data_IF_243036636771
#
_entry.id   IF_243036636771
#
_cell.length_a   1.000
_cell.length_b   1.000
_cell.length_c   1.000
_cell.angle_alpha   90.00
_cell.angle_beta   90.00
_cell.angle_gamma   90.00
#
_symmetry.space_group_name_H-M   'P 1'
#
loop_
_entity.id
_entity.type
_entity.pdbx_description
1 polymer ?
#
# COMPACT_ATOMS: atom_id res chain seq x y z
N UNK A 1 8.97 2.44 3.59
CA UNK A 1 9.38 1.10 3.80
C UNK A 1 9.40 0.02 2.64
N UNK A 2 10.62 -0.94 2.90
CA UNK A 2 11.06 -2.06 1.91
C UNK A 2 10.46 -3.09 2.44
N UNK A 3 9.96 -3.81 1.13
CA UNK A 3 8.39 -4.54 1.46
C UNK A 3 9.19 -6.37 1.89
N UNK A 4 10.62 -6.35 1.79
CA UNK A 4 11.39 -7.53 2.14
C UNK A 4 12.17 -7.36 3.32
N UNK A 5 12.67 -6.29 3.77
CA UNK A 5 13.97 -6.22 4.99
C UNK A 5 13.35 -5.46 6.04
N UNK A 6 11.43 -4.66 5.74
CA UNK A 6 11.16 -4.18 6.54
C UNK A 6 12.11 -3.00 7.23
N UNK A 7 13.46 -2.60 6.07
CA UNK A 7 13.65 -1.31 6.49
C UNK A 7 12.98 0.28 6.15
N UNK A 8 12.85 0.84 6.95
CA UNK A 8 12.16 1.74 7.04
C UNK A 8 12.63 3.50 6.88
N UNK A 9 12.40 3.58 6.40
CA UNK A 9 12.94 5.72 6.27
C UNK A 9 12.26 6.69 6.45
N UNK A 10 12.14 7.72 7.28
CA UNK A 10 10.83 8.62 7.55
C UNK A 10 11.92 10.62 7.49
N UNK A 11 11.68 11.05 7.08
CA UNK A 11 12.56 12.40 7.05
C UNK A 11 11.05 13.43 7.43
N UNK A 12 11.73 14.28 8.38
CA UNK A 12 11.11 16.09 8.38
C UNK A 12 10.88 16.24 7.17
N UNK A 13 10.03 17.15 6.73
CA UNK A 13 9.53 17.82 5.63
C UNK A 13 8.55 19.17 6.14
N UNK A 14 8.89 20.07 5.77
CA UNK A 14 8.38 21.62 5.49
C UNK A 14 6.92 21.76 5.31
N UNK A 15 6.77 20.94 4.32
CA UNK A 15 5.27 21.12 3.40
C UNK A 15 5.45 19.64 2.64
N UNK A 16 4.03 19.39 2.23
CA UNK A 16 3.75 18.04 1.60
C UNK A 16 3.56 18.45 0.11
N UNK A 17 4.26 19.45 -0.70
CA UNK A 17 4.29 20.00 -1.81
C UNK A 17 4.51 18.14 -2.76
N UNK A 18 4.54 18.21 -3.67
CA UNK A 18 5.52 17.59 -4.77
C UNK A 18 6.36 17.19 -5.07
N UNK A 19 7.24 18.56 -4.89
CA UNK A 19 8.39 18.92 -5.59
C UNK A 19 9.41 18.78 -4.15
N UNK A 20 8.63 18.85 -3.28
CA UNK A 20 9.66 18.80 -1.68
C UNK A 20 9.53 16.98 -1.43
N UNK A 21 8.52 15.77 -2.10
CA UNK A 21 8.38 14.99 -1.61
C UNK A 21 9.73 14.15 -2.68
N UNK A 22 8.94 14.72 -3.85
CA UNK A 22 10.02 14.02 -4.82
C UNK A 22 11.60 14.94 -4.61
N UNK A 23 11.94 15.50 -3.96
CA UNK A 23 13.36 16.25 -3.89
C UNK A 23 13.89 14.63 -2.69
N UNK A 24 13.34 14.79 -1.29
CA UNK A 24 13.25 13.89 -0.44
C UNK A 24 13.50 12.43 -1.07
N UNK A 25 12.97 12.08 -1.87
CA UNK A 25 12.58 10.70 -2.62
C UNK A 25 13.91 10.58 -3.44
N UNK A 26 14.45 11.40 -4.42
CA UNK A 26 15.86 10.96 -4.91
C UNK A 26 16.77 11.18 -3.99
N UNK A 27 17.13 12.16 -3.52
CA UNK A 27 18.29 12.54 -2.70
C UNK A 27 18.08 11.46 -1.52
N UNK A 28 17.65 11.16 -0.72
CA UNK A 28 17.89 10.34 0.23
C UNK A 28 17.12 8.84 0.38
N UNK A 29 16.46 8.54 -1.03
CA UNK A 29 16.17 7.46 -0.84
C UNK A 29 16.78 6.63 -2.12
N UNK A 30 16.60 7.24 -3.35
CA UNK A 30 17.73 6.47 -4.73
C UNK A 30 18.85 6.70 -4.90
N UNK A 31 19.41 7.87 -4.38
CA UNK A 31 21.15 8.23 -4.24
C UNK A 31 21.72 7.09 -3.12
N UNK A 32 20.75 6.89 -2.48
CA UNK A 32 21.47 5.68 -0.92
C UNK A 32 21.24 4.70 -1.12
N UNK A 33 20.08 3.76 -1.89
CA UNK A 33 19.86 2.43 -2.16
C UNK A 33 19.61 1.88 -3.44
N UNK A 34 19.80 2.98 -4.38
CA UNK A 34 19.72 2.75 -5.47
C UNK A 34 18.11 2.83 -6.17
N UNK A 35 17.93 2.75 -7.15
CA UNK A 35 16.57 2.57 -8.33
C UNK A 35 15.85 1.82 -7.85
N UNK A 36 14.52 2.00 -6.61
CA UNK A 36 13.67 0.81 -6.84
C UNK A 36 13.06 0.03 -8.13
N UNK A 37 12.20 -1.50 -8.29
CA UNK A 37 11.69 -1.44 -9.33
C UNK A 37 10.55 -1.39 -8.87
N UNK A 38 9.57 -0.91 -7.94
CA UNK A 38 8.59 -0.51 -8.09
C UNK A 38 8.28 -0.22 -6.56
N UNK A 39 7.43 1.57 -6.99
CA UNK A 39 7.19 2.17 -5.53
C UNK A 39 5.40 2.17 -5.31
N UNK A 40 4.92 1.48 -4.28
CA UNK A 40 3.82 1.40 -4.37
C UNK A 40 3.16 2.60 -2.82
N UNK A 41 2.30 3.44 -3.51
CA UNK A 41 2.06 4.61 -2.44
C UNK A 41 0.17 4.53 -2.73
N UNK A 42 -0.24 5.52 -1.70
CA UNK A 42 -1.50 5.99 -1.63
C UNK A 42 -1.75 6.80 -3.25
N UNK A 43 -3.13 7.42 -3.12
CA UNK A 43 -3.33 8.05 -4.51
C UNK A 43 -2.58 9.77 -3.70
N UNK A 44 -2.78 10.42 -2.95
CA UNK A 44 -2.07 11.37 -2.45
C UNK A 44 -1.62 12.61 -3.53
N UNK A 45 -2.57 13.45 -3.98
CA UNK A 45 -1.74 14.70 -5.25
C UNK A 45 0.21 14.54 -4.67
N UNK A 46 0.98 14.38 -3.78
CA UNK A 46 1.99 14.60 -3.62
C UNK A 46 2.79 13.48 -3.83
N UNK A 47 2.07 12.16 -4.23
CA UNK A 47 3.18 11.09 -4.06
C UNK A 47 2.37 10.53 -5.61
N UNK A 48 1.32 11.09 -6.77
CA UNK A 48 0.45 10.80 -7.33
C UNK A 48 0.76 11.63 -8.76
N UNK A 49 1.20 12.84 -7.86
CA UNK A 49 1.10 14.39 -9.11
C UNK A 49 2.37 14.24 -10.32
N UNK A 50 2.28 15.02 -11.05
CA UNK A 50 2.83 14.76 -12.62
C UNK A 50 4.51 14.47 -12.22
N UNK A 51 5.02 15.32 -11.20
CA UNK A 51 6.42 14.93 -10.59
C UNK A 51 7.01 14.24 -10.24
N UNK A 52 6.09 13.37 -9.97
CA UNK A 52 6.08 11.97 -9.33
C UNK A 52 6.10 10.86 -10.60
N UNK A 53 4.95 11.04 -11.36
CA UNK A 53 5.36 10.11 -12.44
C UNK A 53 6.09 10.35 -13.52
N UNK A 54 7.01 11.60 -13.58
CA UNK A 54 7.98 12.01 -14.31
C UNK A 54 9.01 10.98 -13.89
N UNK A 55 9.31 11.52 -12.84
CA UNK A 55 10.75 10.56 -11.92
C UNK A 55 10.57 9.02 -12.09
N UNK A 56 9.55 8.69 -11.70
CA UNK A 56 8.99 7.34 -12.34
C UNK A 56 9.05 6.80 -13.64
N UNK A 57 8.41 7.60 -14.81
CA UNK A 57 9.08 6.87 -15.97
C UNK A 57 10.33 7.34 -16.39
N UNK A 58 11.33 8.37 -16.24
CA UNK A 58 12.57 8.38 -16.25
C UNK A 58 13.63 7.63 -16.01
N UNK A 59 13.19 6.94 -14.59
CA UNK A 59 14.42 5.77 -14.00
C UNK A 59 13.32 4.45 -13.83
N UNK A 60 12.17 3.98 -15.01
CA UNK A 60 11.79 2.96 -14.96
C UNK A 60 11.69 2.22 -13.81
N UNK A 61 10.61 2.97 -13.39
CA UNK A 61 10.29 2.49 -11.52
C UNK A 61 8.40 2.65 -12.00
N UNK A 62 8.00 0.89 -11.85
CA UNK A 62 6.62 0.82 -11.56
C UNK A 62 5.75 1.28 -10.71
N UNK A 63 5.08 2.61 -10.94
CA UNK A 63 4.02 2.98 -10.25
C UNK A 63 3.06 2.22 -9.56
N UNK A 64 3.51 2.00 -8.12
CA UNK A 64 1.89 1.11 -8.28
C UNK A 64 1.07 1.99 -7.12
N UNK A 65 -0.30 1.52 -7.34
CA UNK A 65 -1.34 2.49 -6.53
C UNK A 65 -1.63 1.55 -5.32
N UNK A 66 -2.28 1.89 -3.99
CA UNK A 66 -2.88 1.13 -3.25
C UNK A 66 -4.60 1.57 -3.67
N UNK A 67 -5.11 -0.04 -4.23
CA UNK A 67 -6.75 0.20 -4.41
C UNK A 67 -7.46 1.32 -3.83
N UNK A 68 -8.13 2.00 -3.83
CA UNK A 68 -8.88 2.83 -2.65
C UNK A 68 -10.43 1.75 -2.05
N UNK A 69 -10.09 0.71 -1.95
CA UNK A 69 -11.08 -0.49 -2.03
C UNK A 69 -10.37 -1.97 -1.13
N UNK A 70 -9.16 -1.77 -1.30
CA UNK A 70 -8.32 -2.85 -0.46
C UNK A 70 -7.44 -2.17 0.96
N UNK A 71 -7.95 -1.99 1.67
CA UNK A 71 -6.94 -1.58 2.81
C UNK A 71 -5.94 -2.22 3.12
N UNK A 72 -6.13 -3.69 2.86
CA UNK A 72 -4.60 -4.75 3.28
C UNK A 72 -3.50 -4.33 1.92
N UNK A 73 -3.63 -4.09 1.14
CA UNK A 73 -2.55 -3.53 0.18
C UNK A 73 -1.47 -2.29 1.07
N UNK A 74 -2.14 -1.65 2.03
CA UNK A 74 -1.70 -0.79 2.47
C UNK A 74 -0.82 -0.96 3.88
N UNK A 75 -1.45 -2.10 4.49
CA UNK A 75 -1.61 -2.85 5.90
C UNK A 75 0.20 -1.96 6.65
N UNK A 76 0.78 -2.50 5.73
CA UNK A 76 2.29 -2.73 6.00
C UNK A 76 2.89 -1.45 6.39
N UNK A 77 2.56 -0.12 6.10
CA UNK A 77 3.06 1.27 5.66
C UNK A 77 2.08 1.69 7.01
N UNK A 78 0.53 1.20 6.70
CA UNK A 78 -0.16 1.46 8.22
C UNK A 78 0.38 1.17 9.37
N UNK A 79 0.78 -0.07 9.47
CA UNK A 79 1.32 -0.84 10.54
C UNK A 79 2.68 -0.13 11.30
N UNK A 80 3.21 0.20 10.69
CA UNK A 80 5.05 1.15 10.39
C UNK A 80 4.26 2.52 11.17
N UNK A 81 3.13 3.20 10.41
CA UNK A 81 3.14 4.60 11.07
C UNK A 81 2.48 4.22 12.51
N UNK A 82 2.16 3.65 12.86
CA UNK A 82 1.41 3.12 14.10
C UNK A 82 2.56 2.78 15.22
N UNK A 83 3.82 1.95 14.79
CA UNK A 83 4.50 1.41 15.26
C UNK A 83 5.48 2.64 15.66
N UNK A 84 5.48 3.74 14.97
CA UNK A 84 6.48 4.79 14.88
C UNK A 84 5.98 6.11 15.30
N UNK A 85 4.61 5.98 15.43
CA UNK A 85 3.96 6.97 16.16
C UNK A 85 3.95 6.52 18.30
N UNK A 86 3.69 5.43 18.19
CA UNK A 86 3.54 4.89 18.92
C UNK A 86 5.77 5.28 20.16
N UNK A 87 6.29 4.97 19.07
CA UNK A 87 8.09 5.30 19.50
C UNK A 87 8.23 6.67 20.22
N UNK A 88 7.50 7.39 18.99
CA UNK A 88 8.01 9.00 19.25
C UNK A 88 7.02 9.55 20.29
N UNK A 89 5.67 9.36 20.62
CA UNK A 89 5.21 9.32 22.03
C UNK A 89 5.74 9.08 22.93
N UNK A 90 6.43 8.08 22.90
CA UNK A 90 6.84 7.85 24.26
C UNK A 90 8.55 8.83 24.74
N UNK A 91 9.06 9.29 23.73
CA UNK A 91 10.50 10.20 23.74
C UNK A 91 9.98 11.81 23.91
N UNK A 92 9.04 12.35 23.13
CA UNK A 92 8.67 13.89 22.85
C UNK A 92 8.76 14.16 24.09
N UNK A 93 8.35 15.26 23.96
CA UNK A 93 8.64 16.52 25.72
C UNK A 93 7.23 17.02 25.43
N UNK A 94 6.62 17.37 26.52
CA UNK A 94 5.12 17.63 26.70
C UNK A 94 4.40 18.60 25.30
N UNK A 95 5.60 19.56 24.55
CA UNK A 95 5.14 20.68 24.05
C UNK A 95 5.18 20.06 22.67
N UNK A 96 5.63 18.99 22.33
CA UNK A 96 5.22 17.87 20.72
C UNK A 96 6.53 18.42 19.84
N UNK A 97 7.26 19.58 20.15
CA UNK A 97 8.12 20.33 18.98
C UNK A 97 9.05 19.80 18.82
N UNK A 98 9.91 18.92 19.28
CA UNK A 98 10.74 17.98 19.00
C UNK A 98 10.94 16.63 18.35
N UNK A 99 9.38 16.30 17.96
CA UNK A 99 9.83 15.08 17.29
C UNK A 99 10.60 14.67 16.12
N UNK A 100 11.37 15.49 15.24
CA UNK A 100 11.87 15.46 14.06
C UNK A 100 13.36 15.14 14.42
N UNK A 101 13.57 16.03 15.99
CA UNK A 101 14.94 15.53 16.68
C UNK A 101 15.39 14.05 17.11
N UNK A 102 13.81 13.33 17.70
CA UNK A 102 13.80 11.88 17.71
C UNK A 102 13.52 11.12 16.86
N UNK A 103 13.31 11.28 15.58
CA UNK A 103 12.77 10.59 14.67
C UNK A 103 14.49 9.82 14.15
N UNK A 104 14.82 10.10 14.03
CA UNK A 104 16.53 9.55 13.64
C UNK A 104 17.00 8.18 14.67
N UNK A 105 16.34 8.32 15.93
CA UNK A 105 16.49 7.59 17.09
C UNK A 105 15.84 6.61 17.42
N UNK A 106 14.82 7.06 16.61
CA UNK A 106 13.06 5.98 16.98
C UNK A 106 13.86 5.32 15.53
N UNK A 107 13.92 5.46 14.41
CA UNK A 107 14.13 5.05 13.25
C UNK A 107 15.46 4.01 13.25
N UNK A 108 16.41 4.15 13.97
CA UNK A 108 17.58 3.52 14.41
C UNK A 108 17.22 2.36 15.43
N UNK A 109 16.40 2.49 16.57
CA UNK A 109 16.02 1.53 17.70
C UNK A 109 14.91 0.47 16.97
N UNK A 110 13.84 1.14 15.74
CA UNK A 110 13.43 0.41 14.61
C UNK A 110 13.91 -0.95 14.35
N UNK A 111 14.70 -0.08 13.26
CA UNK A 111 15.90 -1.03 12.46
C UNK A 111 16.81 -2.28 13.12
N UNK A 112 16.81 -1.69 14.54
CA UNK A 112 17.12 -2.72 15.68
C UNK A 112 16.55 -3.62 15.83
N UNK A 113 15.22 -3.31 15.82
CA UNK A 113 14.72 -4.61 16.53
C UNK A 113 13.91 -5.66 15.45
N UNK A 114 14.26 -7.17 16.11
CA UNK A 114 13.20 -7.76 15.55
C UNK A 114 11.93 -7.78 14.57
N UNK A 115 11.85 -7.99 13.54
CA UNK A 115 10.07 -7.17 12.85
C UNK A 115 9.00 -8.95 12.79
N UNK A 116 8.28 -8.86 13.42
CA UNK A 116 7.52 -10.09 13.95
C UNK A 116 7.43 -11.02 12.73
N UNK A 117 6.71 -10.74 11.14
CA UNK A 117 7.22 -11.05 10.00
C UNK A 117 8.00 -12.01 9.65
N UNK A 118 9.79 -11.61 9.72
CA UNK A 118 10.57 -11.90 9.32
C UNK A 118 11.08 -12.74 10.26
N UNK A 119 11.01 -12.29 11.70
CA UNK A 119 11.85 -12.87 12.80
C UNK A 119 13.29 -12.52 12.46
N UNK A 120 13.55 -11.34 11.70
CA UNK A 120 15.19 -10.61 11.88
C UNK A 120 15.19 -9.09 11.71
N UNK A 121 16.14 -8.27 12.37
CA UNK A 121 16.08 -7.08 12.13
C UNK A 121 16.13 -6.34 10.69
N UNK A 122 15.19 -5.50 10.38
CA UNK A 122 15.77 -4.98 9.17
C UNK A 122 17.47 -4.11 8.92
N UNK A 123 18.13 -4.14 9.94
CA UNK A 123 19.54 -3.87 9.84
C UNK A 123 20.39 -5.29 9.17
N UNK A 124 20.12 -6.51 9.99
CA UNK A 124 21.01 -7.47 9.55
C UNK A 124 20.24 -7.73 8.06
N UNK A 125 19.05 -7.80 7.59
CA UNK A 125 18.49 -7.74 6.49
C UNK A 125 18.92 -6.82 5.35
N UNK A 126 19.44 -5.83 5.59
CA UNK A 126 19.41 -4.77 4.35
C UNK A 126 21.30 -4.41 4.44
N UNK A 127 21.53 -4.04 6.04
CA UNK A 127 23.53 -4.04 5.87
C UNK A 127 23.92 -5.25 6.17
N UNK A 128 23.39 -6.96 6.01
CA UNK A 128 24.26 -7.96 6.73
C UNK A 128 24.48 -8.27 8.07
N UNK A 129 24.33 -7.06 8.65
CA UNK A 129 24.81 -6.86 9.86
C UNK A 129 24.12 -6.31 10.66
N UNK A 130 24.36 -6.76 12.31
CA UNK A 130 22.97 -5.90 13.27
C UNK A 130 24.43 -4.67 13.67
N UNK A 131 23.97 -3.45 13.75
CA UNK A 131 24.13 -2.33 14.13
C UNK A 131 24.65 -2.37 15.68
N UNK A 132 25.69 -1.99 16.17
CA UNK A 132 26.36 -1.79 17.48
C UNK A 132 25.50 -0.76 18.07
N UNK A 133 24.98 -0.54 19.07
CA UNK A 133 24.29 0.16 19.84
C UNK A 133 25.11 0.94 20.34
N UNK A 134 24.82 2.15 21.19
CA UNK A 134 25.79 3.35 22.28
C UNK A 134 26.00 2.42 23.42
N UNK A 135 25.15 1.69 23.89
CA UNK A 135 25.07 0.64 24.93
C UNK A 135 26.04 -0.65 24.85
N UNK A 136 26.31 -1.07 23.67
CA UNK A 136 27.25 -2.46 23.17
C UNK A 136 28.50 -2.11 23.15
N UNK A 137 28.73 -0.58 22.79
CA UNK A 137 30.74 -0.22 23.10
C UNK A 137 30.81 0.05 24.81
N UNK A 138 29.89 0.52 25.49
CA UNK A 138 29.42 1.11 27.14
C UNK A 138 30.37 -0.54 27.72
N UNK A 139 29.44 -1.46 27.45
CA UNK A 139 29.41 -2.34 28.51
C UNK A 139 29.85 -3.74 27.36
N UNK A 140 30.21 -3.47 25.95
CA UNK A 140 31.89 -4.36 25.60
C UNK A 140 31.24 -5.99 25.32
N UNK A 141 30.08 -5.92 25.01
CA UNK A 141 29.34 -6.84 24.42
C UNK A 141 30.00 -7.85 23.48
N UNK A 142 30.57 -9.26 23.25
CA UNK A 142 31.00 -9.59 22.90
C UNK A 142 30.23 -9.55 21.44
N UNK A 143 30.98 -9.47 20.24
CA UNK A 143 31.00 -9.45 18.66
C UNK A 143 30.51 -10.96 19.06
N UNK A 144 29.26 -11.36 18.14
CA UNK A 144 29.11 -12.94 18.63
C UNK A 144 29.34 -13.45 17.45
N UNK A 145 30.56 -13.18 16.84
CA UNK A 145 31.23 -13.63 15.49
C UNK A 145 32.10 -14.07 16.08
N UNK A 146 33.16 -15.79 15.63
CA UNK A 146 34.28 -16.40 16.41
C UNK A 146 34.84 -15.44 14.87
N UNK A 147 36.27 -15.12 15.66
CA UNK A 147 37.16 -14.89 14.29
C UNK A 147 37.42 -16.13 13.97
N UNK A 148 36.64 -16.20 12.70
CA UNK A 148 37.38 -16.83 11.48
C UNK A 148 38.32 -16.55 11.20
N UNK A 149 39.80 -16.88 11.10
CA UNK A 149 41.32 -16.48 10.05
C UNK A 149 40.47 -16.37 8.97
N UNK A 150 40.54 -15.35 8.70
CA UNK A 150 39.79 -15.02 6.75
C UNK A 150 41.32 -14.80 5.89
N UNK A 151 41.84 -16.25 5.83
CA UNK A 151 43.15 -15.87 4.53
C UNK A 151 43.31 -15.25 4.01
N UNK A 152 41.76 -15.00 2.78
CA UNK A 152 41.70 -13.89 1.69
C UNK A 152 40.75 -13.60 1.90
N UNK A 153 40.31 -11.92 1.42
CA UNK A 153 39.47 -11.15 0.59
C UNK A 153 38.30 -12.14 -0.42
N UNK A 154 38.72 -13.32 -0.93
CA UNK A 154 38.01 -13.92 -1.66
C UNK A 154 36.72 -15.01 -0.68
N UNK A 155 37.93 -15.20 0.27
CA UNK A 155 37.12 -16.36 1.70
C UNK A 155 35.67 -15.26 2.85
N UNK A 156 36.11 -13.68 2.86
CA UNK A 156 35.65 -13.06 3.51
C UNK A 156 34.55 -12.87 2.82
N UNK A 157 34.11 -12.62 1.06
CA UNK A 157 33.15 -12.19 0.40
C UNK A 157 32.40 -12.99 0.40
N UNK A 158 32.58 -14.79 0.02
CA UNK A 158 32.58 -15.70 -0.17
C UNK A 158 31.12 -16.29 1.24
N UNK A 159 32.06 -16.41 2.04
CA UNK A 159 31.02 -16.41 3.37
C UNK A 159 30.24 -15.43 3.82
N UNK A 160 30.57 -14.14 3.68
CA UNK A 160 29.42 -13.32 3.70
C UNK A 160 28.46 -13.48 2.46
N UNK A 161 28.45 -13.97 1.20
CA UNK A 161 27.50 -13.94 0.63
C UNK A 161 26.39 -15.69 1.09
N UNK A 162 27.25 -16.73 1.25
CA UNK A 162 27.14 -17.50 2.29
C UNK A 162 25.75 -17.26 3.01
N UNK A 163 26.52 -16.32 4.27
CA UNK A 163 25.55 -16.06 5.02
C UNK A 163 24.43 -15.39 5.05
N UNK A 164 24.45 -14.24 4.07
CA UNK A 164 23.64 -13.66 3.36
C UNK A 164 22.20 -14.32 2.86
N UNK A 165 22.61 -15.19 1.77
CA UNK A 165 21.88 -15.80 1.16
C UNK A 165 21.10 -17.19 2.75
N UNK A 166 21.95 -17.72 3.35
CA UNK A 166 20.90 -17.97 4.58
C UNK A 166 19.95 -17.50 5.14
N UNK A 167 20.45 -16.43 5.78
CA UNK A 167 19.61 -15.20 6.28
C UNK A 167 18.08 -15.66 5.47
N UNK A 168 19.04 -15.17 4.12
CA UNK A 168 17.46 -14.08 3.38
C UNK A 168 16.43 -15.32 2.89
N UNK A 169 16.85 -16.93 2.60
CA UNK A 169 16.31 -17.64 2.48
C UNK A 169 15.42 -17.98 3.43
N UNK A 170 15.78 -17.92 5.50
CA UNK A 170 15.12 -18.48 6.12
C UNK A 170 14.06 -16.68 6.29
N UNK A 171 14.33 -15.77 6.57
CA UNK A 171 13.32 -14.42 6.09
C UNK A 171 12.39 -14.81 4.80
N UNK A 172 12.00 -15.09 3.93
CA UNK A 172 11.73 -15.62 2.66
C UNK A 172 10.55 -16.42 3.29
N UNK A 173 11.24 -17.73 3.91
CA UNK A 173 10.17 -18.66 4.70
C UNK A 173 9.10 -17.73 5.75
N UNK A 174 9.86 -17.64 6.35
CA UNK A 174 8.92 -16.60 7.59
C UNK A 174 8.09 -15.86 7.17
N UNK A 175 8.31 -15.06 6.10
CA UNK A 175 7.86 -13.81 5.34
C UNK A 175 6.18 -14.13 4.92
N UNK A 176 6.30 -15.83 3.86
CA UNK A 176 5.42 -16.68 3.20
C UNK A 176 4.82 -17.25 4.21
N UNK A 177 4.85 -17.83 5.36
CA UNK A 177 4.39 -18.26 6.23
C UNK A 177 3.30 -17.34 6.94
N UNK A 178 4.15 -15.81 7.36
CA UNK A 178 3.36 -14.68 7.72
C UNK A 178 2.15 -13.98 7.05
N UNK A 179 2.41 -14.49 5.69
CA UNK A 179 1.18 -14.23 4.31
C UNK A 179 0.47 -14.71 4.51
N UNK A 180 0.61 -16.56 4.72
CA UNK A 180 -0.49 -17.28 4.65
C UNK A 180 -1.32 -17.45 6.27
N UNK A 181 -0.78 -16.93 6.96
CA UNK A 181 -1.57 -16.82 8.01
C UNK A 181 -2.33 -14.92 8.18
N UNK A 182 -2.28 -14.13 7.78
CA UNK A 182 -2.70 -13.27 7.63
C UNK A 182 -3.74 -13.76 6.21
N UNK A 183 -3.59 -14.02 4.86
CA UNK A 183 -4.68 -14.56 4.21
C UNK A 183 -5.77 -15.47 5.09
N UNK A 184 -5.09 -16.68 5.40
CA UNK A 184 -6.77 -17.41 6.32
C UNK A 184 -7.56 -16.48 7.33
N UNK A 185 -6.72 -16.09 7.99
CA UNK A 185 -7.39 -15.22 9.19
C UNK A 185 -8.70 -13.88 8.45
N UNK A 186 -7.57 -13.20 7.27
CA UNK A 186 -8.23 -12.25 6.43
C UNK A 186 -9.91 -13.25 5.55
N UNK A 187 -9.57 -14.23 5.25
CA UNK A 187 -10.66 -15.34 4.90
C UNK A 187 -11.35 -15.55 5.32
N UNK A 188 -11.01 -16.32 6.82
CA UNK A 188 -12.41 -16.34 8.47
C UNK A 188 -13.32 -15.02 8.36
N UNK A 189 -12.76 -14.15 7.93
CA UNK A 189 -13.40 -12.77 8.15
C UNK A 189 -14.38 -12.67 7.25
N UNK A 190 -14.03 -12.74 6.16
CA UNK A 190 -14.87 -12.83 4.77
C UNK A 190 -16.13 -13.52 4.78
N UNK A 191 -17.32 -13.20 5.27
CA UNK A 191 -18.36 -14.11 4.89
C UNK A 191 -18.67 -13.81 3.16
N UNK A 192 -18.54 -15.07 2.73
CA UNK A 192 -19.56 -14.94 1.46
C UNK A 192 -20.65 -14.25 1.35
N UNK A 193 -20.76 -12.80 1.29
CA UNK A 193 -21.49 -12.67 0.75
C UNK A 193 -22.02 -11.96 -0.66
N UNK A 194 -22.39 -12.77 -1.74
CA UNK A 194 -22.99 -12.88 -2.45
C UNK A 194 -24.11 -12.31 -2.92
N UNK A 195 -23.72 -10.66 -3.52
CA UNK A 195 -25.34 -10.28 -3.85
C UNK A 195 -25.45 -10.33 -5.08
N UNK A 196 -26.80 -10.20 -5.22
CA UNK A 196 -27.12 -10.27 -6.88
C UNK A 196 -27.91 -8.68 -6.97
N UNK A 197 -27.91 -8.41 -8.67
CA UNK A 197 -28.70 -6.92 -9.26
C UNK A 197 -29.76 -7.40 -8.98
N UNK A 198 -30.34 -6.02 -8.16
CA UNK A 198 -31.52 -6.04 -7.56
C UNK A 198 -31.37 -5.75 -5.70
N UNK A 199 -30.84 -6.37 -5.40
CA UNK A 199 -30.26 -6.65 -4.47
C UNK A 199 -29.86 -5.29 -3.20
N UNK A 200 -31.17 -5.11 -1.80
CA UNK A 200 -31.03 -3.82 -1.00
C UNK A 200 -29.44 -3.78 -0.04
N UNK A 201 -28.72 -2.64 -0.26
CA UNK A 201 -27.63 -2.85 0.76
C UNK A 201 -27.55 -1.60 1.52
N UNK A 202 -26.76 -2.00 2.35
CA UNK A 202 -26.17 -0.32 3.01
C UNK A 202 -24.53 0.10 2.80
N UNK A 203 -24.09 0.86 2.51
CA UNK A 203 -22.92 1.08 2.05
C UNK A 203 -21.77 1.80 3.29
N UNK A 204 -21.15 0.98 3.86
CA UNK A 204 -20.14 1.29 4.93
C UNK A 204 -18.90 3.19 4.28
N UNK A 205 -19.48 4.27 4.86
CA UNK A 205 -19.31 5.03 4.35
C UNK A 205 -18.15 6.02 5.62
N UNK A 206 -16.57 5.62 5.73
CA UNK A 206 -16.35 6.63 6.67
C UNK A 206 -16.19 7.99 6.56
N UNK A 207 -16.45 8.64 6.01
CA UNK A 207 -16.44 10.60 5.51
C UNK A 207 -16.36 11.15 6.95
N UNK A 208 -15.83 11.51 7.69
CA UNK A 208 -15.68 12.51 8.88
C UNK A 208 -16.44 14.20 8.43
N UNK A 209 -17.42 14.32 9.16
CA UNK A 209 -18.12 15.42 8.40
C UNK A 209 -17.86 16.31 10.07
N UNK A 210 -17.32 17.28 9.67
CA UNK A 210 -16.64 18.96 10.62
C UNK A 210 -18.24 19.18 11.06
N UNK A 211 -17.70 19.21 12.11
CA UNK A 211 -18.57 19.42 13.98
C UNK A 211 -19.61 18.72 13.84
N UNK A 212 -19.46 17.09 13.72
CA UNK A 212 -20.45 15.77 14.15
C UNK A 212 -19.41 14.86 14.71
N UNK A 213 -20.18 14.53 15.96
CA UNK A 213 -19.03 13.12 16.74
C UNK A 213 -19.32 12.03 15.93
N UNK A 214 -17.93 11.57 16.10
CA UNK A 214 -17.46 9.98 14.64
C UNK A 214 -18.57 9.16 15.72
N UNK A 215 -18.28 8.96 17.18
CA UNK A 215 -19.62 8.38 17.75
C UNK A 215 -20.77 8.22 17.56
N UNK A 216 -21.28 9.09 17.30
CA UNK A 216 -22.68 9.19 16.86
C UNK A 216 -23.42 9.29 15.64
N UNK A 217 -22.09 9.23 14.82
CA UNK A 217 -22.35 9.25 13.20
C UNK A 217 -22.72 7.77 12.86
N UNK A 218 -23.96 7.64 11.90
CA UNK A 218 -23.92 6.11 11.42
C UNK A 218 -22.72 6.07 10.44
N UNK A 219 -22.43 5.35 10.56
CA UNK A 219 -21.31 4.36 9.81
C UNK A 219 -21.55 4.03 8.41
N UNK A 220 -22.93 3.63 8.38
CA UNK A 220 -23.55 3.33 7.21
C UNK A 220 -25.05 3.78 6.63
N UNK A 221 -24.53 3.80 5.25
CA UNK A 221 -25.46 5.02 4.21
C UNK A 221 -26.40 4.07 3.52
N UNK A 222 -27.65 4.60 3.19
CA UNK A 222 -28.72 4.02 2.36
C UNK A 222 -30.13 3.80 2.67
N UNK A 223 -30.60 2.85 2.06
CA UNK A 223 -30.22 1.75 1.23
C UNK A 223 -29.48 2.10 0.27
N UNK A 224 -29.15 1.48 -1.20
CA UNK A 224 -28.67 1.33 -1.94
C UNK A 224 -28.87 0.22 -2.86
N UNK A 225 -29.02 -0.38 -4.02
CA UNK A 225 -29.36 -1.14 -5.00
C UNK A 225 -28.02 -1.53 -5.72
N UNK A 226 -27.86 -2.63 -5.74
CA UNK A 226 -27.01 -3.43 -6.47
C UNK A 226 -26.98 -3.48 -7.98
N UNK A 227 -26.64 -2.77 -8.84
CA UNK A 227 -26.96 -2.54 -10.23
C UNK A 227 -26.21 -3.70 -10.97
N UNK A 228 -24.75 -4.19 -10.54
CA UNK A 228 -23.80 -5.12 -11.16
C UNK A 228 -22.89 -5.65 -10.53
N UNK A 229 -22.45 -6.77 -10.67
CA UNK A 229 -21.53 -7.63 -10.56
C UNK A 229 -20.21 -7.09 -11.40
N UNK A 230 -19.13 -6.13 -10.41
CA UNK A 230 -17.88 -6.00 -11.58
C UNK A 230 -16.73 -7.33 -11.43
N UNK A 231 -17.02 -7.94 -10.34
CA UNK A 231 -15.87 -9.08 -10.15
C UNK A 231 -16.58 -9.78 -8.88
N UNK A 232 -15.08 -10.87 -8.36
CA UNK A 232 -15.28 -11.56 -7.33
C UNK A 232 -15.81 -10.35 -5.71
N UNK A 233 -15.41 -9.90 -5.89
CA UNK A 233 -15.42 -8.76 -4.47
C UNK A 233 -15.73 -7.49 -4.87
N UNK A 234 -15.93 -6.92 -6.01
CA UNK A 234 -16.34 -5.55 -6.62
C UNK A 234 -18.01 -5.29 -7.26
N UNK A 235 -18.70 -4.32 -5.97
CA UNK A 235 -19.87 -4.39 -6.92
C UNK A 235 -20.97 -2.83 -7.37
N UNK A 236 -21.24 -2.52 -8.27
CA UNK A 236 -21.77 -1.28 -9.04
C UNK A 236 -23.17 -1.19 -7.97
N UNK A 237 -22.94 0.10 -6.95
CA UNK A 237 -23.86 0.09 -6.52
C UNK A 237 -24.76 2.03 -7.17
N UNK A 238 -25.96 2.07 -6.57
CA UNK A 238 -26.89 2.72 -6.97
C UNK A 238 -27.94 3.15 -5.70
N UNK A 239 -28.02 4.59 -5.99
CA UNK A 239 -28.92 5.06 -4.81
C UNK A 239 -30.42 5.00 -4.92
N UNK A 240 -30.89 5.57 -6.67
CA UNK A 240 -31.71 5.79 -7.64
C UNK A 240 -31.64 5.10 -8.38
N UNK A 241 -33.18 4.91 -9.45
CA UNK A 241 -32.46 4.72 -11.07
C UNK A 241 -31.96 5.79 -11.64
N UNK A 242 -32.04 7.27 -11.18
CA UNK A 242 -31.35 8.24 -11.79
C UNK A 242 -30.32 9.03 -10.43
N UNK A 243 -29.36 8.09 -10.17
CA UNK A 243 -28.28 9.11 -9.52
C UNK A 243 -27.29 8.11 -10.06
N UNK A 244 -26.18 8.84 -9.81
CA UNK A 244 -24.78 8.37 -10.56
C UNK A 244 -24.50 6.86 -9.82
N UNK A 245 -24.40 5.96 -10.24
CA UNK A 245 -23.67 4.64 -9.83
C UNK A 245 -21.83 4.64 -9.27
N UNK A 246 -21.72 4.19 -8.33
CA UNK A 246 -20.16 3.87 -7.78
C UNK A 246 -19.89 3.06 -7.74
N UNK A 247 -18.53 2.27 -7.76
CA UNK A 247 -18.00 0.77 -7.22
C UNK A 247 -17.45 0.75 -5.81
N UNK A 248 -18.81 -0.07 -5.31
CA UNK A 248 -17.86 -0.38 -3.99
C UNK A 248 -17.70 -2.19 -3.73
N UNK A 249 -16.52 -2.01 -2.88
CA UNK A 249 -15.63 -3.38 -2.30
C UNK A 249 -17.19 -4.38 -1.39
N UNK A 250 -17.00 -5.61 -1.34
CA UNK A 250 -17.46 -6.18 -0.81
C UNK A 250 -18.02 -6.08 0.83
N UNK A 251 -16.26 -5.54 1.34
CA UNK A 251 -16.53 -5.66 2.58
C UNK A 251 -16.96 -4.02 3.10
N UNK A 252 -17.39 -3.47 2.65
CA UNK A 252 -17.76 -2.18 2.51
C UNK A 252 -19.80 -2.23 2.54
N UNK A 253 -20.16 -3.56 2.17
CA UNK A 253 -21.44 -3.55 1.75
C UNK A 253 -22.31 -4.40 3.10
N UNK A 254 -23.25 -4.18 3.42
CA UNK A 254 -24.21 -5.38 4.64
C UNK A 254 -25.19 -5.10 4.04
N UNK A 255 -26.09 -6.28 3.67
CA UNK A 255 -27.61 -6.80 3.07
C UNK A 255 -28.34 -6.08 4.01
N UNK A 256 -29.21 -5.39 3.19
CA UNK A 256 -30.49 -4.90 3.98
C UNK A 256 -31.54 -5.92 3.81
N UNK A 257 -32.51 -6.06 5.00
CA UNK A 257 -33.46 -7.15 4.92
C UNK A 257 -34.84 -6.05 4.99
N UNK A 258 -35.68 -7.12 4.84
CA UNK A 258 -37.42 -6.26 4.48
C UNK A 258 -37.22 -5.05 3.57
N UNK A 259 -36.58 -5.22 2.19
CA UNK A 259 -37.30 -4.40 1.22
C UNK A 259 -37.72 -5.98 -0.49
N UNK A 260 -38.10 -5.15 -1.01
CA UNK A 260 -38.35 -6.30 -2.08
C UNK A 260 -37.26 -5.90 -3.36
N UNK A 261 -37.34 -7.05 -4.09
CA UNK A 261 -36.19 -6.75 -5.34
C UNK A 261 -36.27 -5.63 -6.30
N UNK A 262 -35.34 -4.90 -6.44
CA UNK A 262 -35.66 -3.75 -7.34
C UNK A 262 -35.23 -3.91 -8.73
N UNK A 263 -36.66 -4.26 -8.98
CA UNK A 263 -36.98 -4.52 -10.41
C UNK A 263 -36.10 -3.84 -11.57
N UNK A 264 -36.13 -2.52 -11.35
CA UNK A 264 -35.20 -1.47 -12.45
C UNK A 264 -34.14 -1.82 -12.48
N UNK A 265 -33.13 -2.07 -11.52
CA UNK A 265 -31.65 -2.62 -11.77
C UNK A 265 -31.82 -4.33 -12.40
N UNK A 266 -32.42 -4.86 -12.36
CA UNK A 266 -32.64 -6.34 -12.94
C UNK A 266 -32.61 -5.64 -14.71
N UNK A 267 -33.18 -4.99 -14.77
CA UNK A 267 -33.44 -4.41 -16.19
C UNK A 267 -32.48 -3.91 -16.74
N UNK A 268 -31.91 -3.21 -15.97
CA UNK A 268 -30.79 -1.66 -16.65
C UNK A 268 -29.43 -3.50 -16.62
N UNK A 269 -29.44 -4.20 -16.47
CA UNK A 269 -28.63 -5.59 -16.17
C UNK A 269 -28.67 -5.67 -18.11
N UNK A 270 -30.15 -6.71 -17.77
CA UNK A 270 -30.66 -7.31 -18.95
C UNK A 270 -30.48 -6.16 -20.44
N UNK A 271 -30.21 -5.38 -20.54
CA UNK A 271 -29.82 -4.20 -21.46
C UNK A 271 -28.60 -3.51 -21.53
N UNK A 272 -27.83 -3.83 -20.85
CA UNK A 272 -26.11 -3.60 -21.06
C UNK A 272 -26.01 -5.06 -21.90
N UNK A 273 -26.45 -6.14 -20.93
CA UNK A 273 -25.72 -7.43 -21.80
C UNK A 273 -26.39 -7.41 -23.51
N UNK A 274 -27.71 -7.02 -23.53
CA UNK A 274 -27.82 -6.58 -25.06
C UNK A 274 -27.30 -5.17 -26.38
N UNK A 275 -26.29 -4.67 -25.11
CA UNK A 275 -25.61 -3.33 -25.73
C UNK A 275 -24.05 -4.07 -26.29
N UNK A 276 -23.87 -4.65 -25.31
CA UNK A 276 -22.31 -5.51 -25.09
C UNK A 276 -22.16 -6.52 -26.47
N UNK A 277 -23.36 -7.38 -27.06
CA UNK A 277 -23.32 -8.09 -28.61
C UNK A 277 -23.55 -7.60 -29.61
N UNK A 278 -23.66 -5.85 -29.44
CA UNK A 278 -23.55 -5.54 -30.46
C UNK A 278 -21.83 -5.17 -31.35
N UNK A 279 -21.63 -5.22 -32.63
CA UNK A 279 -20.32 -5.10 -33.28
C UNK A 279 -19.53 -3.72 -33.22
N UNK A 280 -18.52 -3.57 -32.67
CA UNK A 280 -17.89 -2.54 -32.82
C UNK A 280 -17.93 -1.65 -33.91
N UNK A 281 -18.17 -1.00 -34.48
CA UNK A 281 -17.68 -0.36 -35.39
C UNK A 281 -16.29 0.58 -35.27
N UNK A 282 -15.48 -0.21 -36.11
CA UNK A 282 -14.20 0.08 -36.27
C UNK A 282 -14.17 1.41 -37.40
N UNK A 283 -14.20 2.43 -36.85
CA UNK A 283 -14.25 3.66 -37.82
C UNK A 283 -12.96 4.12 -38.11
N UNK A 284 -12.47 3.33 -39.18
CA UNK A 284 -11.32 3.71 -40.14
C UNK A 284 -11.15 5.35 -40.41
N UNK A 285 -9.69 5.66 -39.92
CA UNK A 285 -9.49 6.94 -39.94
C UNK A 285 -10.04 6.93 -41.83
N UNK A 286 -10.29 8.05 -42.55
CA UNK A 286 -10.33 8.30 -43.84
C UNK A 286 -8.93 8.75 -44.32
N UNK A 287 -8.62 8.04 -45.22
CA UNK A 287 -7.79 8.65 -46.19
C UNK A 287 -7.48 10.10 -46.91
N UNK A 288 -7.04 11.17 -46.30
CA UNK A 288 -7.38 12.08 -46.87
C UNK A 288 -6.42 12.43 -48.40
N UNK A 289 -6.57 12.16 -50.02
CA UNK A 289 -6.16 12.23 -51.00
C UNK A 289 -5.64 13.69 -50.65
N UNK A 290 -4.24 13.29 -51.09
CA UNK A 290 -3.17 14.97 -51.22
C UNK A 290 -3.52 15.17 -52.87
N UNK A 291 -4.08 15.87 -53.31
CA UNK A 291 -4.43 16.54 -54.87
C UNK A 291 -3.35 17.62 -54.83
N UNK A 292 -2.38 16.81 -56.12
CA UNK A 292 -1.85 17.71 -56.59
C UNK A 292 -2.51 18.62 -57.42
N UNK A 293 -1.85 19.51 -57.66
CA UNK A 293 -2.20 21.11 -58.49
C UNK A 293 -0.61 21.95 -58.90
N UNK A 294 -0.16 20.98 -60.43
CA UNK A 294 0.61 22.20 -61.04
C UNK A 294 -0.07 22.82 -61.06
N UNK A 295 0.79 24.44 -60.47
CA UNK A 295 1.17 25.63 -61.69
C UNK A 295 2.06 26.66 -60.99
#
# INVERSE_FOLDING_TARGET
IDVFSKWAEAYPIRNKEAATVAKVLVEKVICRFGTPLSILSDQGKEVDGAIMREICSLLEIDKLHTSVYKPSTNAQIERFHRSLNSMIGKVISDKQTDWDEWLPYVLAAYRASPHDSSGFSPNLLTLGRENRAPLDVVFGLPSPEPEVEQNTYCDYVEHMQTKLRTVYDLARDKLGQAAGRNKRQYDMNVKPAAFVPGDWVYYYNPRRFTGKSEKWSRKYIGPMVVVKRLGPVNYLLQKSRNSLPFVAHVDKIKRCYNRDTANWAVECVKQSVVEADLPVRTDQPGQTEIGHNDH
#
